data_IF_922424973183
#
_entry.id   IF_922424973183
#
_cell.length_a   1.000
_cell.length_b   1.000
_cell.length_c   1.000
_cell.angle_alpha   90.00
_cell.angle_beta   90.00
_cell.angle_gamma   90.00
#
_symmetry.space_group_name_H-M   'P 1'
#
loop_
_entity.id
_entity.type
_entity.pdbx_description
1 polymer ?
#
# COMPACT_ATOMS: atom_id res chain seq x y z
N UNK A 1 -40.80 -8.02 22.87
CA UNK A 1 -39.96 -8.85 21.90
C UNK A 1 -38.97 -8.51 20.56
N UNK A 2 -39.02 -7.20 20.03
CA UNK A 2 -37.91 -6.46 19.49
C UNK A 2 -36.63 -5.98 20.33
N UNK A 3 -37.00 -5.33 21.43
CA UNK A 3 -35.70 -5.09 22.30
C UNK A 3 -34.22 -5.86 22.61
N UNK A 4 -34.78 -7.29 23.19
CA UNK A 4 -33.72 -8.30 22.76
C UNK A 4 -33.21 -8.48 21.71
N UNK A 5 -33.89 -8.76 20.66
CA UNK A 5 -33.28 -8.98 19.33
C UNK A 5 -32.35 -8.23 18.91
N UNK A 6 -32.63 -6.67 19.05
CA UNK A 6 -32.03 -5.76 18.77
C UNK A 6 -30.36 -5.70 19.30
N UNK A 7 -31.03 -5.97 20.79
CA UNK A 7 -29.09 -6.06 21.11
C UNK A 7 -28.21 -6.84 21.41
N UNK A 8 -29.07 -8.31 21.40
CA UNK A 8 -27.88 -9.24 20.50
C UNK A 8 -26.87 -8.68 19.47
N UNK A 9 -28.02 -8.65 18.18
CA UNK A 9 -27.51 -7.72 17.10
C UNK A 9 -26.64 -6.84 16.98
N UNK A 10 -26.53 -5.93 17.61
CA UNK A 10 -25.28 -4.87 17.93
C UNK A 10 -24.31 -5.31 18.82
N UNK A 11 -24.03 -6.01 19.71
CA UNK A 11 -22.98 -6.42 20.27
C UNK A 11 -22.22 -7.56 19.26
N UNK A 12 -23.35 -8.37 18.63
CA UNK A 12 -21.98 -9.52 17.53
C UNK A 12 -22.06 -8.46 16.43
N UNK A 13 -22.49 -6.95 16.31
CA UNK A 13 -21.73 -6.52 15.18
C UNK A 13 -20.64 -5.34 15.48
N UNK A 14 -20.58 -5.87 16.80
CA UNK A 14 -19.29 -4.86 17.38
C UNK A 14 -18.12 -5.47 17.67
N UNK A 15 -18.04 -6.84 18.18
CA UNK A 15 -17.64 -7.86 17.88
C UNK A 15 -16.67 -8.49 16.51
N UNK A 16 -17.08 -8.20 15.18
CA UNK A 16 -17.02 -8.29 14.12
C UNK A 16 -16.16 -6.74 13.86
N UNK A 17 -16.69 -5.48 14.14
CA UNK A 17 -15.93 -4.33 13.78
C UNK A 17 -14.18 -4.37 14.62
N UNK A 18 -14.17 -5.19 16.11
CA UNK A 18 -12.71 -5.39 16.41
C UNK A 18 -12.03 -6.29 15.99
N UNK A 19 -12.55 -7.27 15.55
CA UNK A 19 -12.24 -8.26 14.50
C UNK A 19 -11.48 -7.92 13.36
N UNK A 20 -12.23 -6.75 12.61
CA UNK A 20 -11.60 -6.31 11.45
C UNK A 20 -10.50 -5.08 11.34
N UNK A 21 -10.38 -4.08 12.75
CA UNK A 21 -9.32 -3.32 12.82
C UNK A 21 -8.05 -4.01 13.93
N UNK A 22 -8.40 -5.10 13.63
CA UNK A 22 -7.33 -6.29 14.18
C UNK A 22 -5.83 -5.87 13.40
N UNK A 23 -6.86 -6.41 11.92
CA UNK A 23 -5.80 -7.09 10.36
C UNK A 23 -5.10 -5.63 9.99
N UNK A 24 -4.94 -4.53 11.38
CA UNK A 24 -3.76 -3.84 10.42
C UNK A 24 -2.25 -4.08 10.86
N UNK A 25 -1.92 -4.91 9.56
CA UNK A 25 -0.98 -4.87 9.52
C UNK A 25 0.43 -4.17 10.12
N UNK A 26 1.07 -4.46 11.64
CA UNK A 26 2.20 -3.43 12.06
C UNK A 26 3.72 -3.83 11.60
N UNK A 27 3.68 -2.85 10.54
CA UNK A 27 5.10 -2.73 9.86
C UNK A 27 6.16 -3.43 11.09
N UNK A 28 6.41 -4.22 11.18
CA UNK A 28 7.50 -4.61 12.56
C UNK A 28 8.98 -4.12 11.69
N UNK A 29 9.92 -3.57 12.19
CA UNK A 29 10.95 -2.75 11.56
C UNK A 29 11.42 -1.51 11.34
N UNK A 30 10.56 -0.59 11.33
CA UNK A 30 10.47 0.62 10.70
C UNK A 30 11.53 1.22 10.80
N UNK A 31 12.56 2.08 9.67
CA UNK A 31 13.42 2.55 9.89
C UNK A 31 13.11 3.92 10.29
N UNK A 32 13.50 4.24 11.31
CA UNK A 32 12.80 5.56 12.05
C UNK A 32 13.61 6.85 11.45
N UNK A 33 13.32 7.36 10.07
CA UNK A 33 13.33 8.42 9.26
C UNK A 33 13.04 9.58 9.94
N UNK A 34 11.72 9.44 10.85
CA UNK A 34 11.11 10.50 10.98
C UNK A 34 11.60 11.81 11.96
N UNK A 35 12.82 11.00 12.10
CA UNK A 35 14.00 11.95 13.49
C UNK A 35 14.64 13.24 12.41
N UNK A 36 14.90 12.94 11.28
CA UNK A 36 15.46 13.38 10.17
C UNK A 36 14.36 14.65 9.37
N UNK A 37 13.36 14.19 9.44
CA UNK A 37 12.41 15.22 8.60
C UNK A 37 12.72 14.00 7.00
N UNK A 38 12.45 13.32 7.51
CA UNK A 38 12.71 12.07 5.97
C UNK A 38 11.77 11.54 5.73
N UNK A 39 11.55 10.79 4.72
CA UNK A 39 10.29 10.21 4.49
C UNK A 39 11.21 8.28 4.48
N UNK A 40 10.08 7.36 4.94
CA UNK A 40 10.35 6.00 5.00
C UNK A 40 9.35 5.71 3.98
N UNK A 41 10.48 4.67 3.07
CA UNK A 41 10.06 3.98 2.00
C UNK A 41 10.24 2.39 2.22
N UNK A 42 9.49 2.01 1.53
CA UNK A 42 9.55 0.03 0.67
C UNK A 42 11.06 0.22 -0.45
N UNK A 43 12.19 -0.52 0.26
CA UNK A 43 13.17 -0.23 -0.70
C UNK A 43 13.22 -2.26 -0.89
N UNK A 44 13.02 -2.34 -2.37
CA UNK A 44 13.27 -3.68 -2.98
C UNK A 44 13.41 -4.03 -4.75
N UNK A 45 13.86 -4.77 -5.70
CA UNK A 45 13.50 -5.33 -6.75
C UNK A 45 13.20 -6.62 -6.53
N UNK A 46 11.77 -7.05 -6.75
CA UNK A 46 11.43 -8.60 -6.71
C UNK A 46 10.70 -9.44 -8.28
N UNK A 47 10.79 -10.43 -8.09
CA UNK A 47 9.69 -10.79 -9.58
C UNK A 47 8.48 -11.35 -8.42
N UNK A 48 8.04 -10.81 -7.73
CA UNK A 48 6.79 -10.89 -7.18
C UNK A 48 6.09 -9.36 -6.46
N UNK A 49 5.01 -9.55 -7.18
CA UNK A 49 4.07 -8.00 -6.71
C UNK A 49 4.09 -7.98 -5.59
N UNK A 50 3.55 -9.19 -5.11
CA UNK A 50 3.00 -9.32 -3.01
C UNK A 50 3.99 -8.90 -2.20
N UNK A 51 5.10 -9.63 -2.91
CA UNK A 51 5.97 -9.97 -1.48
C UNK A 51 7.42 -8.98 -1.39
N UNK A 52 7.59 -7.85 -2.36
CA UNK A 52 8.15 -6.71 -2.20
C UNK A 52 7.74 -5.74 -0.89
N UNK A 53 8.20 -6.28 0.13
CA UNK A 53 7.96 -5.96 1.83
C UNK A 53 9.24 -5.49 2.31
N UNK A 54 10.10 -6.15 1.43
CA UNK A 54 11.31 -6.05 2.66
C UNK A 54 12.57 -5.48 2.03
N UNK A 55 13.19 -4.65 2.73
CA UNK A 55 13.84 -3.32 2.89
C UNK A 55 13.02 -2.28 2.66
N UNK A 56 13.83 -1.28 3.46
CA UNK A 56 13.38 0.19 4.09
C UNK A 56 14.62 0.71 4.13
N UNK A 57 14.21 2.22 3.57
CA UNK A 57 15.17 3.42 3.89
C UNK A 57 14.21 4.73 3.84
N UNK A 58 15.08 6.02 3.70
CA UNK A 58 15.12 7.44 4.27
C UNK A 58 14.94 8.01 2.70
N UNK A 59 13.81 8.65 2.61
CA UNK A 59 13.80 9.79 1.18
C UNK A 59 13.79 10.44 1.85
N UNK A 60 14.81 11.54 1.00
CA UNK A 60 14.26 13.70 1.22
C UNK A 60 13.02 13.78 0.40
N UNK A 61 12.61 13.14 -1.28
CA UNK A 61 11.90 13.23 -1.95
C UNK A 61 10.78 13.15 -1.93
N UNK A 62 10.44 11.75 -2.40
CA UNK A 62 9.64 10.94 -2.73
C UNK A 62 9.47 9.45 -2.94
N UNK A 63 8.71 8.43 -2.11
CA UNK A 63 9.05 7.17 -2.13
C UNK A 63 8.64 6.93 -3.73
N UNK A 64 8.72 5.92 -4.22
CA UNK A 64 9.45 5.31 -5.77
C UNK A 64 8.65 3.97 -5.94
N UNK A 65 7.68 3.52 -6.97
CA UNK A 65 7.06 2.10 -6.93
C UNK A 65 6.90 2.03 -8.88
N UNK A 66 7.28 0.89 -9.37
CA UNK A 66 7.55 0.78 -10.27
C UNK A 66 6.83 -0.70 -11.02
N UNK A 67 5.86 -0.65 -11.59
CA UNK A 67 5.49 -2.35 -11.63
C UNK A 67 5.66 -2.60 -12.93
N UNK A 68 6.72 -3.85 -13.51
CA UNK A 68 6.40 -4.31 -14.97
C UNK A 68 5.16 -5.95 -14.77
N UNK A 69 4.27 -5.52 -15.24
CA UNK A 69 3.66 -6.42 -15.34
C UNK A 69 3.96 -7.73 -16.87
N UNK A 70 4.72 -7.12 -17.44
CA UNK A 70 4.92 -8.14 -18.21
C UNK A 70 5.86 -8.84 -18.32
N UNK A 71 7.12 -8.74 -17.41
CA UNK A 71 7.84 -9.55 -16.40
C UNK A 71 7.62 -9.84 -14.94
N UNK A 72 6.69 -9.78 -14.60
CA UNK A 72 6.23 -9.44 -13.15
C UNK A 72 7.34 -9.04 -12.30
N UNK A 73 7.42 -8.24 -12.40
CA UNK A 73 9.05 -7.08 -11.49
C UNK A 73 8.06 -5.54 -11.05
N UNK A 74 8.60 -6.27 -9.42
CA UNK A 74 8.18 -5.03 -9.09
C UNK A 74 9.28 -3.91 -8.00
N UNK A 75 9.97 -2.56 -8.91
CA UNK A 75 11.02 -2.01 -7.49
C UNK A 75 10.17 -1.21 -7.12
N UNK A 76 10.83 -0.95 -6.13
CA UNK A 76 10.49 0.47 -5.05
C UNK A 76 12.18 0.84 -4.46
N UNK A 77 11.48 2.02 -4.08
CA UNK A 77 12.88 2.85 -3.92
C UNK A 77 12.52 4.53 -3.13
N UNK A 78 13.74 5.09 -3.39
CA UNK A 78 13.50 6.74 -3.34
C UNK A 78 14.02 7.45 -4.47
N UNK A 79 13.14 8.93 -4.06
CA UNK A 79 13.93 9.44 -5.34
C UNK A 79 14.41 10.69 -4.12
N UNK A 80 15.36 11.50 -4.82
CA UNK A 80 15.78 12.74 -4.13
C UNK A 80 15.08 13.95 -4.28
N UNK A 81 14.27 13.79 -5.57
CA UNK A 81 13.82 15.28 -6.07
C UNK A 81 11.82 14.97 -5.57
N UNK A 82 11.43 15.85 -5.15
CA UNK A 82 10.02 15.69 -5.46
C UNK A 82 9.61 15.67 -6.87
N UNK A 83 8.52 14.59 -6.50
CA UNK A 83 8.05 14.44 -8.26
C UNK A 83 6.37 13.94 -8.18
N UNK A 84 5.70 14.43 -9.26
CA UNK A 84 4.56 14.89 -9.10
C UNK A 84 3.50 13.66 -8.30
N UNK A 85 2.93 13.97 -7.01
CA UNK A 85 2.43 12.83 -6.54
C UNK A 85 1.36 12.25 -7.66
N UNK A 86 1.33 10.74 -7.16
CA UNK A 86 0.30 9.64 -8.07
C UNK A 86 0.31 9.84 -9.99
N UNK A 87 1.80 10.43 -10.19
CA UNK A 87 2.10 10.48 -11.52
C UNK A 87 1.85 8.97 -12.18
N UNK A 88 1.15 8.77 -12.26
CA UNK A 88 1.03 6.97 -13.68
C UNK A 88 1.89 7.14 -14.19
N UNK A 89 3.15 7.30 -14.64
CA UNK A 89 4.64 7.36 -15.94
C UNK A 89 4.94 6.00 -16.14
N UNK A 90 4.68 5.95 -17.79
CA UNK A 90 5.36 4.39 -18.06
C UNK A 90 6.76 5.26 -17.94
N UNK A 91 7.91 4.14 -17.26
CA UNK A 91 9.21 4.12 -17.08
C UNK A 91 9.82 3.47 -17.51
N UNK A 92 11.11 3.42 -17.88
CA UNK A 92 12.27 1.89 -18.19
C UNK A 92 13.01 2.44 -17.01
N UNK A 93 13.72 1.40 -16.41
CA UNK A 93 15.13 1.73 -15.56
C UNK A 93 16.11 0.88 -16.42
N UNK A 94 17.29 1.38 -16.37
CA UNK A 94 18.44 0.75 -16.94
C UNK A 94 19.05 -0.44 -15.94
N UNK A 95 17.71 -1.22 -16.00
CA UNK A 95 18.11 -2.47 -15.02
C UNK A 95 18.03 -3.83 -15.93
N UNK A 96 18.60 -4.75 -16.50
CA UNK A 96 19.16 -5.66 -17.53
C UNK A 96 18.14 -7.05 -16.94
N UNK A 97 17.34 -7.73 -17.55
CA UNK A 97 16.77 -8.85 -16.75
C UNK A 97 17.21 -9.82 -17.83
N UNK A 98 18.31 -11.08 -16.89
CA UNK A 98 18.72 -12.10 -17.17
C UNK A 98 18.01 -13.24 -17.63
N UNK A 99 16.45 -13.02 -17.41
CA UNK A 99 15.77 -14.05 -17.68
C UNK A 99 14.66 -14.12 -18.75
N UNK A 100 14.78 -12.67 -19.44
CA UNK A 100 13.85 -12.21 -20.71
C UNK A 100 14.89 -11.34 -21.25
N UNK A 101 16.09 -12.07 -22.27
CA UNK A 101 17.07 -11.84 -23.15
C UNK A 101 17.37 -10.45 -22.68
N UNK A 102 17.44 -10.00 -21.81
CA UNK A 102 18.52 -8.47 -21.28
C UNK A 102 17.40 -7.90 -20.91
N UNK A 103 16.34 -7.55 -21.87
CA UNK A 103 15.35 -6.53 -21.83
C UNK A 103 14.85 -6.04 -20.40
N UNK A 104 14.92 -4.76 -20.49
CA UNK A 104 14.99 -3.94 -19.47
C UNK A 104 13.60 -3.65 -18.64
N UNK A 105 13.28 -3.26 -17.39
CA UNK A 105 12.67 -3.26 -16.82
C UNK A 105 11.87 -2.45 -16.85
N UNK A 106 10.31 -2.26 -17.14
CA UNK A 106 9.77 -1.37 -18.05
C UNK A 106 8.09 -1.52 -17.56
N UNK A 107 7.80 -0.21 -17.10
CA UNK A 107 6.37 -0.75 -16.22
C UNK A 107 5.56 0.61 -15.53
N UNK A 108 4.78 0.79 -15.02
CA UNK A 108 3.78 1.90 -14.73
C UNK A 108 4.99 2.28 -13.69
N UNK A 109 5.27 3.76 -13.46
CA UNK A 109 5.76 4.11 -12.20
C UNK A 109 4.82 5.06 -11.25
N UNK A 110 5.02 5.24 -10.14
CA UNK A 110 4.48 5.68 -8.99
C UNK A 110 5.59 6.24 -7.96
N UNK A 111 5.06 8.05 -7.92
CA UNK A 111 5.76 8.53 -6.88
C UNK A 111 4.39 9.14 -5.62
N UNK A 112 5.17 8.97 -4.36
CA UNK A 112 4.38 9.68 -3.32
C UNK A 112 5.01 9.96 -2.33
N UNK A 113 4.28 11.09 -1.37
CA UNK A 113 5.72 11.95 -0.75
C UNK A 113 4.69 12.39 0.57
N UNK A 114 3.22 12.06 0.86
CA UNK A 114 2.70 12.61 1.81
C UNK A 114 3.07 11.70 2.94
N UNK A 115 3.02 10.59 2.87
CA UNK A 115 3.28 9.63 4.02
C UNK A 115 4.30 8.46 4.29
N UNK A 116 4.69 8.24 5.13
CA UNK A 116 5.48 7.01 5.27
C UNK A 116 5.04 5.79 4.35
N UNK A 117 5.72 4.80 4.01
CA UNK A 117 5.49 3.43 3.40
C UNK A 117 4.50 3.84 2.02
N UNK A 118 4.49 5.09 1.68
CA UNK A 118 3.00 4.90 0.64
C UNK A 118 3.33 4.07 -0.63
N UNK A 119 4.45 3.62 -0.69
CA UNK A 119 4.76 2.94 -1.87
C UNK A 119 4.65 1.51 -1.87
N UNK A 120 3.75 1.10 -0.95
CA UNK A 120 3.32 -0.14 -0.46
C UNK A 120 2.62 -1.09 -1.68
N UNK A 121 2.90 -2.58 -1.41
CA UNK A 121 1.77 -3.33 -2.67
C UNK A 121 0.38 -2.86 -2.58
N UNK A 122 -0.34 -2.45 -2.04
CA UNK A 122 -1.64 -2.21 -1.88
C UNK A 122 -1.96 -1.11 -1.82
N UNK A 123 -2.50 -0.67 -2.93
CA UNK A 123 -3.63 0.44 -2.92
C UNK A 123 -4.36 0.22 -1.63
N UNK A 124 -4.20 0.83 -0.47
CA UNK A 124 -5.56 0.89 0.57
C UNK A 124 -7.00 1.81 -0.13
N UNK A 125 -7.14 1.08 -0.86
CA UNK A 125 -8.76 1.46 -1.22
C UNK A 125 -9.69 1.05 0.00
N UNK A 126 -8.80 1.62 1.02
CA UNK A 126 -10.35 1.34 2.43
C UNK A 126 -11.44 2.53 2.12
N UNK A 127 -11.46 3.05 1.18
CA UNK A 127 -12.82 4.47 0.70
C UNK A 127 -14.07 3.07 0.50
N UNK A 128 -13.91 2.09 -0.41
CA UNK A 128 -14.44 0.94 -0.84
C UNK A 128 -15.12 0.49 0.44
N UNK A 129 -14.36 -0.26 1.34
CA UNK A 129 -14.69 -0.77 2.20
C UNK A 129 -15.58 -0.18 3.12
N UNK A 130 -15.81 1.26 3.42
CA UNK A 130 -16.26 2.21 4.37
C UNK A 130 -18.06 2.54 3.47
N UNK A 131 -17.47 2.72 2.31
CA UNK A 131 -18.66 2.64 1.53
C UNK A 131 -19.63 1.52 1.90
N UNK A 132 -19.36 0.23 1.54
CA UNK A 132 -19.80 -0.83 1.76
C UNK A 132 -20.41 -0.88 2.83
N UNK A 133 -19.94 -0.83 4.28
CA UNK A 133 -20.42 -1.05 5.50
C UNK A 133 -21.53 0.31 5.56
N UNK A 134 -20.87 1.07 5.19
CA UNK A 134 -22.24 2.66 4.97
C UNK A 134 -23.62 1.97 4.64
N UNK A 135 -24.07 1.36 3.78
CA UNK A 135 -24.65 0.72 2.96
C UNK A 135 -25.46 -0.22 3.99
N UNK A 136 -24.39 -1.47 4.32
CA UNK A 136 -25.07 -2.40 5.32
C UNK A 136 -25.84 -1.83 6.34
N UNK A 137 -25.24 -0.82 7.38
CA UNK A 137 -25.24 -0.19 8.46
C UNK A 137 -26.85 0.23 8.23
N UNK A 138 -27.00 1.14 6.89
CA UNK A 138 -28.55 1.71 6.24
C UNK A 138 -29.78 0.81 6.40
N UNK A 139 -29.22 -0.15 5.80
CA UNK A 139 -29.98 -1.49 5.85
C UNK A 139 -30.12 -2.43 6.73
N UNK A 140 -29.82 -2.63 7.61
CA UNK A 140 -29.79 -3.60 8.75
C UNK A 140 -30.01 -2.57 10.22
N UNK A 141 -30.06 -1.27 10.09
CA UNK A 141 -30.97 -0.66 11.18
C UNK A 141 -32.05 0.48 10.63
N UNK A 142 -32.82 -0.09 9.93
CA UNK A 142 -34.04 0.77 9.40
C UNK A 142 -34.44 -0.68 9.38
#
# INVERSE_FOLDING_TARGET
MKKAYFQGKMESLLLLFIAVAAFANTVEGAANCSVSGELSCFSCMGRDMENCRSGLTCCKGACFKLQDLVHNVMVKGCVDTKEEDASMKVRELNVPLYWADNEKVKGESFFCNSKDFCNSALRQDISLIFAAISLVFTHLVL
#
